data_IF_034935800041
#
_entry.id   IF_034935800041
#
_cell.length_a   1.000
_cell.length_b   1.000
_cell.length_c   1.000
_cell.angle_alpha   90.00
_cell.angle_beta   90.00
_cell.angle_gamma   90.00
#
_symmetry.space_group_name_H-M   'P 1'
#
loop_
_entity.id
_entity.type
_entity.pdbx_description
1 polymer ?
#
# COMPACT_ATOMS: atom_id res chain seq x y z
N UNK A 1 -7.75 1.22 10.00
CA UNK A 1 -7.65 0.83 8.94
C UNK A 1 -6.86 0.86 8.25
N UNK A 2 -6.41 -0.61 7.66
CA UNK A 2 -5.20 -0.64 6.23
C UNK A 2 -5.37 -0.61 5.38
N UNK A 3 -5.17 0.66 4.63
CA UNK A 3 -5.27 0.48 2.63
C UNK A 3 -4.11 0.34 2.59
N UNK A 4 -3.89 -0.91 1.55
CA UNK A 4 -2.80 -0.75 0.33
C UNK A 4 -3.08 -0.79 -1.03
N UNK A 5 -2.78 0.08 -1.50
CA UNK A 5 -2.84 0.32 -3.52
C UNK A 5 -1.26 -0.18 -3.92
N UNK A 6 -2.01 -1.33 -4.84
CA UNK A 6 -1.19 -2.41 -5.54
C UNK A 6 -1.06 -2.03 -6.90
N UNK A 7 -0.34 -2.74 -7.78
CA UNK A 7 -0.62 -2.78 -9.38
C UNK A 7 -0.18 -4.42 -9.49
N UNK A 8 -0.50 -4.61 -10.96
CA UNK A 8 0.16 -5.85 -11.09
C UNK A 8 1.34 -5.70 -11.22
N UNK A 9 2.08 -7.14 -11.28
CA UNK A 9 3.59 -7.38 -11.54
C UNK A 9 4.63 -6.22 -10.52
N UNK A 10 4.19 -6.05 -9.32
CA UNK A 10 5.10 -5.51 -8.40
C UNK A 10 5.51 -6.12 -7.10
N UNK A 11 6.85 -6.04 -7.24
CA UNK A 11 7.39 -7.15 -6.11
C UNK A 11 7.38 -6.16 -4.60
N UNK A 12 7.16 -5.28 -4.97
CA UNK A 12 7.59 -4.51 -3.48
C UNK A 12 5.97 -4.50 -2.84
N UNK A 13 4.75 -4.62 -3.60
CA UNK A 13 3.88 -4.95 -3.37
C UNK A 13 3.28 -6.32 -2.78
N UNK A 14 3.64 -7.36 -3.31
CA UNK A 14 3.57 -8.39 -2.63
C UNK A 14 4.03 -8.58 -1.49
N UNK A 15 5.76 -7.80 -1.21
CA UNK A 15 6.61 -7.58 -0.38
C UNK A 15 5.57 -7.82 0.98
N UNK A 16 5.29 -6.16 0.57
CA UNK A 16 4.18 -5.43 1.66
C UNK A 16 3.11 -6.57 2.19
N UNK A 17 2.54 -6.77 1.50
CA UNK A 17 1.36 -7.67 1.58
C UNK A 17 1.70 -8.70 2.40
N UNK A 18 2.56 -9.00 2.00
CA UNK A 18 3.06 -10.44 3.15
C UNK A 18 3.44 -10.28 4.33
N UNK A 19 4.10 -8.96 5.03
CA UNK A 19 4.25 -8.47 5.97
C UNK A 19 3.19 -8.28 6.65
N UNK A 20 2.14 -7.86 6.17
CA UNK A 20 0.43 -7.87 7.21
C UNK A 20 0.09 -8.87 7.12
N UNK A 21 0.26 -9.60 6.20
CA UNK A 21 -0.36 -11.00 6.31
C UNK A 21 0.22 -12.15 7.29
N UNK A 22 1.57 -11.68 7.71
CA UNK A 22 2.37 -12.66 8.34
C UNK A 22 1.81 -12.10 10.07
N UNK A 23 1.65 -10.57 10.01
CA UNK A 23 1.52 -10.22 11.27
C UNK A 23 0.18 -10.57 11.47
N UNK A 24 -0.57 -11.01 10.73
CA UNK A 24 -2.56 -11.19 10.72
C UNK A 24 -2.75 -10.04 11.09
N UNK A 25 -2.52 -8.68 10.43
CA UNK A 25 -3.43 -7.68 10.37
C UNK A 25 -4.35 -7.61 9.19
N UNK A 26 -5.32 -7.34 9.18
CA UNK A 26 -6.21 -7.36 8.43
C UNK A 26 -6.31 -5.68 7.81
N UNK A 27 -5.87 -5.76 6.15
CA UNK A 27 -5.95 -4.81 5.25
C UNK A 27 -6.54 -5.00 4.61
N UNK A 28 -7.28 -3.56 3.62
CA UNK A 28 -7.88 -3.39 2.30
C UNK A 28 -6.86 -3.40 1.33
N UNK A 29 -7.06 -4.60 -0.44
CA UNK A 29 -6.05 -4.14 -1.24
C UNK A 29 -7.27 -3.52 -2.19
N UNK A 30 -6.20 -2.38 -2.58
CA UNK A 30 -6.86 -1.80 -3.88
C UNK A 30 -5.90 -1.78 -5.36
N UNK A 31 -6.04 -3.00 -5.71
CA UNK A 31 -5.50 -2.75 -7.48
C UNK A 31 -5.68 -1.48 -8.18
N UNK A 32 -4.36 -0.87 -8.41
CA UNK A 32 -4.60 0.33 -9.31
C UNK A 32 -4.49 -0.28 -10.72
N UNK A 33 -4.07 -1.40 -11.08
CA UNK A 33 -4.16 -1.57 -12.53
C UNK A 33 -5.76 -2.15 -12.81
N UNK A 34 -6.51 -2.53 -12.07
CA UNK A 34 -7.87 -3.01 -12.45
C UNK A 34 -8.68 -1.29 -11.96
N UNK A 35 -8.60 -0.51 -11.18
CA UNK A 35 -9.46 0.48 -10.77
C UNK A 35 -8.23 2.29 -10.76
N UNK A 36 -8.62 2.25 -11.44
CA UNK A 36 -7.34 3.41 -12.01
C UNK A 36 -7.89 4.74 -11.80
N UNK A 37 -9.06 4.94 -10.96
CA UNK A 37 -9.74 6.08 -10.20
C UNK A 37 -9.20 6.73 -9.17
N UNK A 38 -7.94 5.83 -8.09
CA UNK A 38 -7.73 6.30 -7.23
C UNK A 38 -5.88 6.99 -7.93
N UNK A 39 -5.61 6.33 -9.06
CA UNK A 39 -4.46 6.81 -9.70
C UNK A 39 -4.39 8.27 -9.32
N UNK A 40 -5.11 9.25 -9.79
CA UNK A 40 -4.69 10.48 -9.82
C UNK A 40 -5.06 10.90 -8.64
N UNK A 41 -5.71 10.44 -7.99
CA UNK A 41 -5.85 11.01 -6.40
C UNK A 41 -4.09 10.39 -5.80
N UNK A 42 -3.27 9.64 -5.85
CA UNK A 42 -2.42 8.72 -5.46
C UNK A 42 -1.37 10.10 -6.00
N UNK A 43 -1.02 10.17 -6.90
CA UNK A 43 -0.52 11.31 -7.81
C UNK A 43 -0.71 12.62 -7.40
N UNK A 44 -1.70 13.32 -7.16
CA UNK A 44 -2.28 14.57 -6.55
C UNK A 44 -1.49 14.76 -5.30
N UNK A 45 -1.07 13.39 -4.54
CA UNK A 45 -0.79 13.39 -3.20
C UNK A 45 0.76 12.98 -3.29
N UNK A 46 1.22 13.08 -4.28
CA UNK A 46 3.03 12.91 -4.51
C UNK A 46 3.53 11.89 -4.28
N UNK A 47 2.44 10.48 -4.54
CA UNK A 47 3.09 9.04 -4.21
C UNK A 47 3.20 8.82 -5.81
N UNK A 48 4.19 8.86 -6.69
CA UNK A 48 4.44 7.97 -7.85
C UNK A 48 5.22 6.42 -7.59
N UNK A 49 5.27 5.87 -6.77
CA UNK A 49 5.61 4.16 -6.81
C UNK A 49 4.40 3.38 -6.11
N UNK A 50 4.08 2.28 -6.39
CA UNK A 50 3.40 1.62 -5.66
C UNK A 50 4.47 0.34 -5.34
N UNK A 51 4.04 -0.04 -4.01
CA UNK A 51 2.72 -0.12 -3.19
C UNK A 51 2.56 1.66 -2.32
N UNK A 52 1.30 1.92 -2.12
CA UNK A 52 0.73 3.45 -1.41
C UNK A 52 0.18 2.39 -0.07
N UNK A 53 0.50 2.77 1.04
CA UNK A 53 -0.24 1.95 2.18
C UNK A 53 -0.64 3.53 3.09
N UNK A 54 -2.09 3.33 3.41
CA UNK A 54 -2.42 3.70 3.86
C UNK A 54 -2.84 3.63 5.31
N UNK A 55 -2.43 3.61 6.47
CA UNK A 55 -2.35 3.73 7.66
C UNK A 55 -3.24 4.55 9.25
N UNK A 56 -4.60 5.02 8.88
CA UNK A 56 -5.20 6.16 9.56
C UNK A 56 -4.82 7.55 8.82
N UNK A 57 -3.90 8.12 9.55
CA UNK A 57 -3.73 9.57 9.19
C UNK A 57 -2.08 9.66 8.70
N UNK A 58 -1.65 8.27 8.52
CA UNK A 58 0.13 8.15 8.16
C UNK A 58 -0.74 7.28 7.12
N UNK A 59 0.69 7.97 5.84
CA UNK A 59 0.33 7.19 4.42
C UNK A 59 2.36 7.55 4.14
N UNK A 60 2.04 6.13 3.31
CA UNK A 60 3.77 6.32 2.91
C UNK A 60 3.81 5.32 1.06
N UNK A 61 4.79 5.77 0.05
CA UNK A 61 5.02 4.59 -0.63
C UNK A 61 6.06 3.85 -0.75
N UNK A 62 6.22 3.17 -1.42
CA UNK A 62 6.82 1.62 -1.30
C UNK A 62 7.22 0.67 -0.44
N UNK A 63 7.94 0.09 -0.61
CA UNK A 63 8.03 -1.33 0.70
C UNK A 63 9.31 -0.57 1.49
N UNK A 64 8.44 -0.44 2.59
CA UNK A 64 9.37 0.34 3.65
C UNK A 64 8.90 -0.45 4.89
N UNK A 65 9.88 -0.96 5.57
CA UNK A 65 9.55 -1.80 6.43
C UNK A 65 9.62 -1.45 7.62
N UNK A 66 10.35 -0.29 8.11
CA UNK A 66 9.98 0.33 9.49
C UNK A 66 8.61 0.87 9.26
N UNK A 67 8.12 1.75 8.58
CA UNK A 67 6.94 2.22 8.55
C UNK A 67 5.86 1.01 8.42
N UNK A 68 5.89 -0.17 7.97
CA UNK A 68 4.81 -1.29 8.29
C UNK A 68 5.45 -1.84 10.12
N UNK A 69 6.34 -1.67 10.64
CA UNK A 69 5.98 -2.34 11.76
C UNK A 69 5.66 -1.88 12.64
N UNK A 70 5.70 -0.49 12.27
CA UNK A 70 5.45 0.97 13.32
C UNK A 70 3.12 0.76 12.87
N UNK A 71 3.18 0.43 11.85
CA UNK A 71 1.38 -0.01 11.29
C UNK A 71 0.81 -1.29 11.74
N UNK A 72 1.41 -2.49 11.70
CA UNK A 72 1.14 -3.71 12.39
C UNK A 72 0.83 -3.64 13.68
#
# INVERSE_FOLDING_TARGET
MITIYTKDNCEQCAATKRQFDQAGVAYQEINLTRNPHDIDLLKALGHHTAPVVFSGTSHWSGFRKDLIRDAI
#
